data_IF_167851316476
#
_entry.id   IF_167851316476
#
_cell.length_a   1.000
_cell.length_b   1.000
_cell.length_c   1.000
_cell.angle_alpha   90.00
_cell.angle_beta   90.00
_cell.angle_gamma   90.00
#
_symmetry.space_group_name_H-M   'P 1'
#
loop_
_entity.id
_entity.type
_entity.pdbx_description
1 polymer ?
#
# COMPACT_ATOMS: atom_id res chain seq x y z
N UNK A 1 -5.84 -52.44 11.59
CA UNK A 1 -5.80 -51.64 12.36
C UNK A 1 -5.67 -50.33 11.86
N UNK A 2 -6.23 -49.42 11.65
CA UNK A 2 -6.61 -48.69 10.89
C UNK A 2 -5.87 -47.45 11.76
N UNK A 3 -4.81 -46.89 12.27
CA UNK A 3 -4.89 -45.59 12.61
C UNK A 3 -4.87 -44.65 12.04
N UNK A 4 -6.87 -43.97 12.53
CA UNK A 4 -7.02 -43.05 11.69
C UNK A 4 -6.82 -41.62 13.11
N UNK A 5 -5.74 -41.41 13.46
CA UNK A 5 -5.11 -40.56 13.98
C UNK A 5 -5.04 -39.00 12.66
N UNK A 6 -5.62 -38.14 12.33
CA UNK A 6 -5.88 -36.97 11.71
C UNK A 6 -4.55 -36.21 12.71
N UNK A 7 -4.06 -36.02 11.95
CA UNK A 7 -2.29 -35.19 12.57
C UNK A 7 -3.22 -33.85 12.04
N UNK A 8 -3.61 -33.26 13.15
CA UNK A 8 -4.31 -31.99 13.04
C UNK A 8 -3.07 -31.13 12.68
N UNK A 9 -2.81 -30.57 11.76
CA UNK A 9 -1.76 -29.58 10.92
C UNK A 9 -2.32 -28.38 12.04
N UNK A 10 -0.63 -28.03 12.57
CA UNK A 10 -0.31 -27.46 13.76
C UNK A 10 -0.94 -25.85 13.40
N UNK A 11 -1.58 -25.21 14.11
CA UNK A 11 -2.47 -24.42 14.29
C UNK A 11 -1.37 -23.32 13.40
N UNK A 12 -1.61 -22.85 12.35
CA UNK A 12 -0.71 -21.58 11.95
C UNK A 12 -0.89 -20.00 12.27
N UNK A 13 -0.24 -20.15 13.14
CA UNK A 13 -0.03 -18.89 13.80
C UNK A 13 0.03 -17.60 12.96
N UNK A 14 -0.81 -17.23 12.38
CA UNK A 14 -1.19 -16.36 11.08
C UNK A 14 -0.41 -14.74 12.54
N UNK A 15 -0.66 -14.76 13.54
CA UNK A 15 -0.14 -13.05 13.92
C UNK A 15 1.25 -13.25 14.33
N UNK A 16 2.09 -14.42 14.59
CA UNK A 16 3.38 -14.63 14.41
C UNK A 16 4.16 -14.38 12.89
N UNK A 17 3.31 -14.66 11.86
CA UNK A 17 4.30 -14.93 10.57
C UNK A 17 3.52 -13.45 10.44
N UNK A 18 2.46 -12.67 10.59
CA UNK A 18 2.39 -11.66 10.34
C UNK A 18 3.34 -9.84 11.06
N UNK A 19 3.77 -10.68 12.36
CA UNK A 19 4.38 -9.78 13.10
C UNK A 19 6.14 -9.74 12.58
N UNK A 20 6.51 -11.21 12.04
CA UNK A 20 7.42 -11.35 11.62
C UNK A 20 7.70 -11.11 10.35
N UNK A 21 7.13 -10.53 9.45
CA UNK A 21 7.14 -9.93 8.12
C UNK A 21 7.08 -8.69 8.42
N UNK A 22 6.09 -7.86 9.28
CA UNK A 22 6.30 -6.42 9.76
C UNK A 22 7.66 -6.14 10.15
N UNK A 23 8.08 -6.70 11.21
CA UNK A 23 9.55 -6.71 11.79
C UNK A 23 10.58 -6.87 10.62
N UNK A 24 10.51 -7.76 10.17
CA UNK A 24 11.56 -7.90 9.02
C UNK A 24 11.16 -6.42 7.92
N UNK A 25 9.80 -6.02 7.61
CA UNK A 25 10.03 -4.80 6.94
C UNK A 25 10.50 -3.77 7.53
N UNK A 26 9.86 -3.02 8.84
CA UNK A 26 10.75 -1.89 9.75
C UNK A 26 11.43 -2.57 9.96
N UNK A 27 12.42 -3.20 11.00
CA UNK A 27 13.44 -3.39 11.86
C UNK A 27 14.34 -4.19 10.85
N UNK A 28 14.46 -4.91 10.31
CA UNK A 28 15.23 -5.27 8.93
C UNK A 28 16.08 -4.29 7.90
N UNK A 29 16.96 -4.55 7.19
CA UNK A 29 17.91 -3.36 6.47
C UNK A 29 17.03 -2.98 5.94
N UNK A 30 17.86 -1.48 5.28
CA UNK A 30 17.74 -0.65 4.86
C UNK A 30 16.99 -0.78 2.95
N UNK A 31 17.95 -2.12 3.08
CA UNK A 31 18.12 -2.56 1.75
C UNK A 31 16.75 -3.56 1.63
N UNK A 32 16.23 -4.21 2.50
CA UNK A 32 14.77 -4.94 2.66
C UNK A 32 13.89 -3.52 2.30
N UNK A 33 13.25 -2.43 2.96
CA UNK A 33 12.59 -1.47 2.36
C UNK A 33 12.38 -1.06 0.82
N UNK A 34 13.80 -0.71 0.47
CA UNK A 34 14.07 -0.54 -0.99
C UNK A 34 13.31 -1.46 -2.04
N UNK A 35 14.01 -2.37 -1.82
CA UNK A 35 13.31 -4.07 -2.30
C UNK A 35 12.06 -4.07 -2.31
N UNK A 36 11.58 -4.50 -1.28
CA UNK A 36 10.00 -4.42 -1.25
C UNK A 36 9.16 -3.46 -1.53
N UNK A 37 9.39 -2.11 -0.73
CA UNK A 37 8.44 -0.32 -1.00
C UNK A 37 9.00 0.33 -1.57
N UNK A 38 10.15 0.18 -2.58
CA UNK A 38 11.27 0.50 -3.80
C UNK A 38 11.19 2.58 -2.58
N UNK A 39 11.22 2.42 -1.44
CA UNK A 39 11.72 3.71 -0.57
C UNK A 39 12.70 3.25 0.63
N UNK A 40 13.78 4.08 0.58
CA UNK A 40 14.44 4.35 1.86
C UNK A 40 13.08 3.97 2.91
N UNK A 41 14.12 3.25 4.25
CA UNK A 41 13.30 3.21 5.63
C UNK A 41 12.51 4.53 5.88
N UNK A 42 13.57 6.05 5.92
CA UNK A 42 13.80 6.99 6.69
C UNK A 42 12.26 7.57 5.57
N UNK A 43 12.51 7.43 4.02
CA UNK A 43 11.55 7.79 3.44
C UNK A 43 10.32 7.34 3.56
N UNK A 44 10.32 5.71 3.45
CA UNK A 44 9.05 5.02 4.20
C UNK A 44 8.50 6.39 5.85
N UNK A 45 9.21 6.05 6.39
CA UNK A 45 8.13 6.85 7.48
C UNK A 45 7.81 8.18 7.48
N UNK A 46 8.93 9.03 6.66
CA UNK A 46 8.21 10.38 6.46
C UNK A 46 7.21 10.42 5.73
N UNK A 47 7.52 9.67 4.80
CA UNK A 47 5.83 9.40 4.02
C UNK A 47 4.60 9.21 4.68
N UNK A 48 4.75 8.01 5.72
CA UNK A 48 3.45 7.55 6.53
C UNK A 48 3.54 8.76 7.85
N UNK A 49 4.02 9.60 8.24
CA UNK A 49 4.12 10.95 8.85
C UNK A 49 3.00 11.55 7.76
N UNK A 50 3.91 12.04 6.57
CA UNK A 50 2.77 13.52 5.84
C UNK A 50 1.54 12.40 5.78
N UNK A 51 1.09 11.55 5.56
CA UNK A 51 -0.14 10.91 4.74
C UNK A 51 -0.88 11.24 6.49
N UNK A 52 -0.85 10.60 7.46
CA UNK A 52 -0.97 11.33 8.56
C UNK A 52 -1.57 12.55 8.71
N UNK A 53 -0.74 13.79 8.81
CA UNK A 53 -0.62 14.53 9.37
C UNK A 53 -1.66 15.43 8.06
N UNK A 54 -1.26 15.42 6.65
CA UNK A 54 -1.65 16.05 5.72
C UNK A 54 -2.91 15.36 5.05
N UNK A 55 -2.61 14.49 4.61
CA UNK A 55 -3.26 13.46 4.21
C UNK A 55 -4.47 13.01 4.46
N UNK A 56 -4.93 13.02 6.17
CA UNK A 56 -5.61 12.68 7.03
C UNK A 56 -5.95 11.61 6.70
N UNK A 57 -5.07 10.41 6.76
CA UNK A 57 -4.99 9.22 7.39
C UNK A 57 -5.22 8.73 8.68
N UNK A 58 -5.66 7.88 9.05
CA UNK A 58 -6.16 7.60 10.25
C UNK A 58 -6.26 6.21 10.50
N UNK A 59 -5.72 5.52 11.03
CA UNK A 59 -5.33 4.29 11.94
C UNK A 59 -6.86 3.20 11.66
N UNK A 60 -6.92 2.03 11.51
CA UNK A 60 -8.62 1.09 11.81
C UNK A 60 -8.23 1.09 13.15
N UNK A 61 -8.71 -0.02 13.64
CA UNK A 61 -8.62 -0.64 14.63
C UNK A 61 -7.82 -1.74 14.54
N UNK A 62 -7.91 -2.39 13.56
CA UNK A 62 -6.94 -3.43 12.96
C UNK A 62 -5.38 -2.90 12.71
N UNK A 63 -5.83 -2.31 11.64
CA UNK A 63 -4.41 -1.79 10.74
C UNK A 63 -3.98 -0.40 11.30
N UNK A 64 -3.10 -0.36 11.68
CA UNK A 64 -1.94 1.07 11.41
C UNK A 64 -1.90 1.74 10.49
N UNK A 65 -1.51 2.64 10.54
CA UNK A 65 -1.24 3.66 9.43
C UNK A 65 -0.13 3.30 8.77
N UNK A 66 0.78 3.07 9.44
CA UNK A 66 2.37 2.06 8.95
C UNK A 66 2.08 1.06 7.92
N UNK A 67 1.31 0.09 8.48
CA UNK A 67 0.66 -1.09 8.02
C UNK A 67 0.08 -1.09 6.76
N UNK A 68 -0.76 0.19 6.73
CA UNK A 68 -1.52 0.13 5.60
C UNK A 68 -1.05 0.91 4.68
N UNK A 69 0.06 1.85 4.58
CA UNK A 69 1.07 2.68 3.82
C UNK A 69 1.82 1.14 3.20
N UNK A 70 2.38 0.32 4.06
CA UNK A 70 3.31 -0.94 3.62
C UNK A 70 2.55 -1.31 2.51
N UNK A 71 0.85 -2.08 2.82
CA UNK A 71 0.61 -2.74 1.91
C UNK A 71 0.32 -1.85 0.37
N UNK A 72 -0.05 -0.61 0.75
CA UNK A 72 -0.29 0.18 -0.99
C UNK A 72 1.20 0.47 -1.67
N UNK A 73 2.11 0.71 -0.60
CA UNK A 73 3.59 0.13 -1.46
C UNK A 73 3.80 -0.68 -2.16
N UNK A 74 3.57 -1.62 -1.21
CA UNK A 74 4.35 -2.89 -1.65
C UNK A 74 3.62 -3.75 -3.08
N UNK A 75 1.95 -3.31 -3.05
CA UNK A 75 1.40 -3.47 -4.22
C UNK A 75 1.58 -2.92 -5.34
N UNK A 76 2.23 -1.42 -5.16
CA UNK A 76 2.62 -0.28 -6.41
C UNK A 76 4.07 -0.77 -7.02
N UNK A 77 4.78 -1.37 -5.72
CA UNK A 77 6.60 -1.67 -6.27
C UNK A 77 6.51 -3.16 -6.70
N UNK A 78 5.66 -3.41 -6.83
CA UNK A 78 5.73 -5.67 -7.50
C UNK A 78 4.76 -5.86 -8.39
N UNK A 79 3.56 -4.62 -8.49
CA UNK A 79 2.22 -4.98 -9.46
C UNK A 79 1.26 -6.12 -8.53
N UNK A 80 1.70 -6.36 -7.53
CA UNK A 80 1.21 -7.65 -6.64
C UNK A 80 -0.50 -7.53 -6.67
N UNK A 81 -1.24 -8.47 -6.99
CA UNK A 81 -2.47 -8.86 -6.88
C UNK A 81 -2.96 -9.35 -5.36
N UNK A 82 -4.03 -8.74 -4.59
CA UNK A 82 -4.83 -8.32 -3.19
C UNK A 82 -4.68 -10.30 -2.93
N UNK A 83 -4.54 -11.31 -3.40
CA UNK A 83 -4.38 -12.71 -3.02
C UNK A 83 -2.61 -13.08 -2.44
N UNK A 84 -1.59 -12.23 -3.07
CA UNK A 84 -0.48 -12.42 -2.80
C UNK A 84 -0.49 -11.70 -1.55
N UNK A 85 -0.75 -10.13 -1.22
CA UNK A 85 -0.96 -9.31 -0.23
C UNK A 85 -1.45 -10.07 0.47
N UNK A 86 -2.52 -10.88 0.84
CA UNK A 86 -3.41 -11.42 1.40
C UNK A 86 -2.38 -12.46 2.41
N UNK A 87 -1.91 -13.37 1.62
CA UNK A 87 -0.61 -14.13 2.32
C UNK A 87 0.15 -13.45 3.37
N UNK A 88 1.02 -12.34 2.73
CA UNK A 88 2.25 -11.93 3.73
C UNK A 88 1.66 -11.07 4.81
N UNK A 89 0.73 -10.08 4.59
CA UNK A 89 -0.23 -9.67 5.98
C UNK A 89 -0.93 -10.07 6.68
N UNK A 90 -1.54 -11.13 6.26
CA UNK A 90 -2.54 -11.90 6.86
C UNK A 90 -3.98 -11.43 7.12
N UNK A 91 -4.33 -10.07 5.96
CA UNK A 91 -5.17 -9.28 5.90
C UNK A 91 -6.53 -9.87 4.85
N UNK A 92 -7.70 -9.64 5.04
CA UNK A 92 -8.59 -10.33 4.46
C UNK A 92 -8.96 -9.47 2.75
N UNK A 93 -9.12 -9.95 1.40
CA UNK A 93 -8.60 -9.30 0.50
C UNK A 93 -9.55 -7.81 0.69
N UNK A 94 -10.85 -7.79 1.39
CA UNK A 94 -11.28 -6.84 1.46
C UNK A 94 -10.68 -5.56 2.53
N UNK A 95 -10.24 -5.72 3.62
CA UNK A 95 -9.19 -5.46 4.60
C UNK A 95 -7.98 -4.60 3.64
N UNK A 96 -7.68 -4.89 2.52
CA UNK A 96 -6.27 -5.03 1.75
C UNK A 96 -6.85 -3.80 0.60
N UNK A 97 -8.54 -4.03 0.44
CA UNK A 97 -8.71 -2.72 -0.52
C UNK A 97 -8.97 -1.54 -0.23
N UNK A 98 -9.69 -1.89 1.10
CA UNK A 98 -10.32 -0.43 2.03
C UNK A 98 -9.22 0.10 2.03
N UNK A 99 -7.99 -0.32 3.13
CA UNK A 99 -6.56 0.34 3.29
C UNK A 99 -6.08 0.40 1.84
N UNK A 100 -6.01 -0.05 0.43
CA UNK A 100 -5.82 0.73 -0.78
C UNK A 100 -6.28 1.62 -0.98
N UNK A 101 -7.69 1.90 -1.10
CA UNK A 101 -8.30 3.03 -1.30
C UNK A 101 -8.13 4.12 -0.32
N UNK A 102 -7.72 3.91 1.06
CA UNK A 102 -7.66 4.88 1.88
C UNK A 102 -6.40 5.85 1.49
N UNK A 103 -5.44 4.97 1.54
CA UNK A 103 -4.06 5.48 1.58
C UNK A 103 -4.06 5.93 0.06
N UNK A 104 -4.88 5.61 -1.01
CA UNK A 104 -4.72 6.08 -2.29
C UNK A 104 -5.42 7.60 -2.23
N UNK A 105 -6.41 7.69 -1.51
CA UNK A 105 -7.08 8.99 -0.91
C UNK A 105 -5.96 10.09 -0.32
N UNK A 106 -5.38 9.63 0.71
CA UNK A 106 -4.92 10.57 1.37
C UNK A 106 -3.29 10.67 0.28
N UNK A 107 -2.96 10.10 -0.63
CA UNK A 107 -2.18 10.46 -1.32
C UNK A 107 -2.45 11.60 -2.44
N UNK A 108 -3.37 10.99 -3.18
CA UNK A 108 -4.46 12.27 -3.76
C UNK A 108 -4.81 13.80 -3.05
N UNK A 109 -5.29 13.71 -2.03
CA UNK A 109 -5.26 15.40 -1.01
C UNK A 109 -3.90 15.64 -1.45
N UNK A 110 -2.38 15.07 -0.78
CA UNK A 110 -1.02 15.63 -0.55
C UNK A 110 -0.22 15.83 -1.49
N UNK A 111 -0.93 15.28 -3.12
CA UNK A 111 -0.04 15.34 -4.01
C UNK A 111 -0.85 16.49 -5.04
N UNK A 112 -1.54 17.40 -4.50
CA UNK A 112 -2.07 18.88 -4.65
C UNK A 112 -0.85 19.98 -4.02
N UNK A 113 0.12 19.59 -2.98
CA UNK A 113 0.96 20.66 -2.66
C UNK A 113 2.34 19.89 -3.00
N UNK A 114 2.70 18.89 -3.39
CA UNK A 114 3.69 18.26 -3.49
C UNK A 114 4.04 18.08 -4.65
N UNK A 115 2.90 17.95 -5.61
CA UNK A 115 3.08 17.70 -7.51
C UNK A 115 2.65 18.70 -7.87
N UNK A 116 3.49 19.87 -8.10
CA UNK A 116 3.34 20.84 -9.62
C UNK A 116 3.10 20.00 -10.47
N UNK A 117 1.97 20.21 -10.59
CA UNK A 117 1.75 19.87 -12.48
C UNK A 117 2.20 20.76 -13.28
N UNK A 118 3.17 20.82 -13.81
CA UNK A 118 3.42 21.52 -15.01
C UNK A 118 1.85 21.72 -16.14
N UNK A 119 1.25 22.49 -16.27
CA UNK A 119 0.06 22.28 -17.33
C UNK A 119 0.89 21.94 -18.41
N UNK A 120 0.40 20.86 -18.73
CA UNK A 120 0.66 20.25 -20.27
C UNK A 120 -0.41 21.21 -20.97
N UNK A 121 0.46 22.38 -21.27
CA UNK A 121 0.12 23.15 -22.92
C UNK A 121 0.14 22.25 -23.16
N UNK A 122 -0.49 21.05 -24.19
CA UNK A 122 -0.69 20.21 -25.24
C UNK A 122 -1.53 21.22 -26.22
N UNK A 123 -0.56 22.05 -26.98
CA UNK A 123 -1.00 23.02 -28.00
C UNK A 123 -0.91 21.94 -29.38
N UNK A 124 -2.05 21.98 -30.10
CA UNK A 124 -2.00 21.18 -31.24
C UNK A 124 -2.56 19.70 -31.17
N UNK A 125 -2.03 18.66 -31.92
CA UNK A 125 -2.23 17.68 -32.45
C UNK A 125 -2.19 16.43 -31.26
N UNK A 126 -1.29 16.92 -29.86
CA UNK A 126 -0.93 15.94 -29.46
C UNK A 126 -1.80 16.52 -28.26
N UNK A 127 -2.48 17.52 -28.14
CA UNK A 127 -3.93 17.62 -27.23
C UNK A 127 -5.40 16.85 -27.66
N UNK A 128 -5.19 16.32 -28.54
CA UNK A 128 -6.41 15.65 -29.24
C UNK A 128 -6.25 14.31 -28.80
N UNK A 129 -4.96 13.80 -28.90
CA UNK A 129 -4.22 12.38 -28.51
C UNK A 129 -4.64 12.31 -27.10
N UNK A 130 -4.79 12.59 -26.04
CA UNK A 130 -5.22 12.90 -24.54
C UNK A 130 -6.34 13.42 -24.69
N UNK A 131 -7.09 14.24 -24.76
CA UNK A 131 -8.45 14.53 -24.26
C UNK A 131 -9.26 14.18 -23.76
N UNK A 132 -9.47 12.53 -24.16
CA UNK A 132 -10.13 11.67 -23.17
C UNK A 132 -9.78 11.39 -21.32
N UNK A 133 -8.99 11.82 -21.37
CA UNK A 133 -8.06 11.38 -20.09
C UNK A 133 -8.51 12.57 -18.99
N UNK A 134 -8.39 14.03 -19.57
CA UNK A 134 -9.15 15.00 -19.33
C UNK A 134 -10.27 15.26 -18.39
N UNK A 135 -11.14 14.67 -19.01
CA UNK A 135 -12.84 14.46 -18.45
C UNK A 135 -12.75 13.46 -17.16
N UNK A 136 -11.75 12.89 -17.04
CA UNK A 136 -12.26 12.14 -15.65
C UNK A 136 -11.11 12.62 -14.58
N UNK A 137 -10.67 13.77 -14.59
CA UNK A 137 -10.17 14.55 -12.75
C UNK A 137 -11.06 15.78 -12.49
N UNK A 138 -11.74 16.04 -13.71
CA UNK A 138 -13.11 17.10 -13.25
C UNK A 138 -14.41 16.65 -12.67
N UNK A 139 -14.33 14.89 -12.48
CA UNK A 139 -15.45 14.81 -11.54
C UNK A 139 -15.32 14.13 -10.33
N UNK A 140 -14.58 14.64 -9.76
CA UNK A 140 -14.12 14.21 -8.27
C UNK A 140 -14.35 16.22 -7.40
#
# INVERSE_FOLDING_TARGET
YHNNYFVKEPTRNWELEHHNFLNRLYRGANKDCIEQLRLSKNAFFNLCRILQEKGGLVRTRNVPTTEAVAMFLHILAHNLKYRVVQFSYCRSKETISRQFNDVLRAVMKVSKDYLNFQPCTLEGAEANKWRWFEISLLIV
#
